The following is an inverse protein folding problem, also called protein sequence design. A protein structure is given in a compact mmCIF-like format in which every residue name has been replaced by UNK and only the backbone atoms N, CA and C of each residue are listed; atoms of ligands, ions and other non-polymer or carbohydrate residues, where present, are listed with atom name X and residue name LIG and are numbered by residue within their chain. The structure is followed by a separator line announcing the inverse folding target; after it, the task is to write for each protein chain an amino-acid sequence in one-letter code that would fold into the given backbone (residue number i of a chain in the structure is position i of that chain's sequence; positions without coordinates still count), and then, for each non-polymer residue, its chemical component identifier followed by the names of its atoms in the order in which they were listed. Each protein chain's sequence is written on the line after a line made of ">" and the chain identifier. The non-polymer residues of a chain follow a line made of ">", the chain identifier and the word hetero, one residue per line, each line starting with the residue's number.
data_IF_827061249016
#
_entry.id   IF_827061249016
#
_cell.length_a   1.000
_cell.length_b   1.000
_cell.length_c   1.000
_cell.angle_alpha   90.00
_cell.angle_beta   90.00
_cell.angle_gamma   90.00
#
_symmetry.space_group_name_H-M   'P 1'
#
loop_
_entity.id
_entity.type
_entity.pdbx_description
1 polymer ?
#
# COMPACT_ATOMS: atom_id res chain seq x y z
N UNK A 1 -11.51 -12.88 35.63
CA UNK A 1 -10.00 -13.03 35.16
C UNK A 1 -10.73 -12.64 33.39
N UNK A 2 -11.15 -11.25 33.02
CA UNK A 2 -11.94 -11.10 31.79
C UNK A 2 -11.10 -11.14 30.77
N UNK A 3 -11.09 -11.99 29.87
CA UNK A 3 -10.52 -12.23 28.54
C UNK A 3 -10.49 -10.47 27.79
N UNK A 4 -9.50 -9.75 27.74
CA UNK A 4 -9.21 -8.65 27.24
C UNK A 4 -9.04 -9.54 25.55
N UNK A 5 -10.38 -9.52 24.74
CA UNK A 5 -10.02 -9.72 23.55
C UNK A 5 -9.62 -7.83 22.89
N UNK A 6 -8.04 -8.42 23.14
CA UNK A 6 -7.44 -7.31 22.22
C UNK A 6 -8.17 -6.74 21.18
N UNK A 7 -9.09 -5.37 21.15
CA UNK A 7 -9.72 -5.05 19.98
C UNK A 7 -8.43 -5.06 18.84
N UNK A 8 -9.07 -5.42 17.66
CA UNK A 8 -8.46 -5.12 16.37
C UNK A 8 -7.92 -3.58 16.15
N UNK A 9 -6.39 -2.89 15.99
CA UNK A 9 -6.16 -1.99 15.29
C UNK A 9 -7.28 -1.31 14.73
N UNK A 10 -8.19 0.01 15.03
CA UNK A 10 -9.11 0.24 14.18
C UNK A 10 -8.72 1.78 12.94
N UNK A 11 -7.33 2.20 13.35
CA UNK A 11 -6.56 3.13 12.71
C UNK A 11 -6.56 2.78 11.12
N UNK A 12 -6.80 3.53 10.56
CA UNK A 12 -6.77 4.12 9.08
C UNK A 12 -6.60 5.59 8.60
N UNK A 13 -6.34 5.92 7.60
CA UNK A 13 -6.05 6.98 6.54
C UNK A 13 -6.68 6.37 5.39
N UNK A 14 -7.43 8.09 4.84
CA UNK A 14 -8.22 8.06 3.90
C UNK A 14 -7.76 9.25 2.87
N UNK A 15 -7.46 8.53 1.88
CA UNK A 15 -7.04 9.50 1.02
C UNK A 15 -8.13 10.33 0.26
N UNK A 16 -8.38 11.94 0.23
CA UNK A 16 -9.09 12.82 -0.01
C UNK A 16 -8.65 13.09 -1.49
N UNK A 17 -9.42 12.29 -2.37
CA UNK A 17 -9.07 12.41 -4.07
C UNK A 17 -10.06 11.50 -4.71
N UNK A 18 -10.21 11.81 -5.66
CA UNK A 18 -11.62 11.04 -6.19
C UNK A 18 -10.07 10.64 -7.63
N UNK A 19 -9.86 9.25 -7.37
CA UNK A 19 -9.40 8.81 -8.93
C UNK A 19 -9.65 8.17 -9.71
N UNK A 20 -9.00 8.31 -11.36
CA UNK A 20 -9.41 8.41 -12.42
C UNK A 20 -9.67 6.68 -13.20
N UNK A 21 -10.78 6.47 -13.61
CA UNK A 21 -9.97 4.91 -13.91
C UNK A 21 -8.44 4.98 -14.57
N UNK A 22 -7.78 3.68 -14.24
CA UNK A 22 -6.74 3.65 -14.34
C UNK A 22 -6.09 2.20 -15.26
N UNK A 23 -5.94 2.51 -16.75
CA UNK A 23 -5.32 1.45 -17.40
C UNK A 23 -4.00 1.39 -16.64
N UNK A 24 -3.63 1.59 -16.03
CA UNK A 24 -1.75 1.31 -15.58
C UNK A 24 -1.85 2.50 -14.25
N UNK A 25 -1.09 1.76 -13.34
CA UNK A 25 -0.88 2.61 -11.90
C UNK A 25 0.41 2.00 -11.32
N UNK A 26 0.57 3.08 -10.76
CA UNK A 26 2.15 2.87 -9.78
C UNK A 26 1.62 3.85 -8.71
N UNK A 27 2.56 2.56 -7.24
CA UNK A 27 2.03 3.16 -6.03
C UNK A 27 3.61 3.04 -5.26
N UNK A 28 3.53 4.22 -4.62
CA UNK A 28 4.78 3.89 -3.76
C UNK A 28 4.49 4.61 -2.57
N UNK A 29 5.26 4.27 -1.29
CA UNK A 29 5.00 4.46 0.34
C UNK A 29 6.29 3.99 0.53
N UNK A 30 6.70 4.63 1.94
CA UNK A 30 7.43 4.28 2.96
C UNK A 30 7.04 3.50 4.20
N UNK A 31 7.16 2.80 4.56
CA UNK A 31 6.93 2.13 6.00
C UNK A 31 7.96 1.80 6.70
N UNK A 32 7.51 2.14 8.09
CA UNK A 32 8.54 1.53 8.87
C UNK A 32 7.08 0.07 9.95
N UNK A 33 7.71 -1.19 9.66
CA UNK A 33 6.81 -2.01 10.35
C UNK A 33 7.13 -2.19 11.53
N UNK A 34 6.58 -2.64 12.90
CA UNK A 34 6.31 -2.70 13.98
C UNK A 34 6.85 -4.43 14.13
N UNK A 35 8.34 -4.14 14.67
CA UNK A 35 8.64 -5.36 14.86
C UNK A 35 8.19 -6.44 15.31
N UNK A 36 7.26 -6.06 16.69
CA UNK A 36 6.50 -7.29 17.42
C UNK A 36 5.05 -7.65 16.79
N UNK A 37 4.65 -7.00 15.99
CA UNK A 37 3.81 -6.78 14.76
C UNK A 37 3.71 -8.82 13.69
N UNK A 38 2.77 -9.28 14.48
CA UNK A 38 3.27 -10.33 13.40
C UNK A 38 2.05 -11.29 12.70
N UNK A 39 1.04 -10.82 12.62
CA UNK A 39 0.21 -10.99 11.46
C UNK A 39 0.43 -10.35 10.62
N UNK A 40 -1.13 -10.74 9.60
CA UNK A 40 -1.43 -10.12 8.43
C UNK A 40 -1.75 -8.71 8.00
N UNK A 41 -0.96 -7.85 7.19
CA UNK A 41 -1.54 -6.41 7.29
C UNK A 41 -1.84 -6.16 6.22
N UNK A 42 -2.45 -4.93 6.25
CA UNK A 42 -2.74 -4.06 4.66
C UNK A 42 -2.00 -2.64 4.85
N UNK A 43 -1.33 -2.69 3.90
CA UNK A 43 -0.78 -1.07 4.20
C UNK A 43 -1.24 -0.14 3.68
N UNK A 44 -2.21 -0.82 2.26
CA UNK A 44 -3.08 -0.24 1.24
C UNK A 44 -3.99 -0.73 0.98
N UNK A 45 -5.30 -0.22 1.05
CA UNK A 45 -6.04 -0.71 -0.05
C UNK A 45 -7.31 0.50 -0.47
N UNK A 46 -7.15 -0.02 -1.86
CA UNK A 46 -8.05 0.72 -3.10
C UNK A 46 -9.41 0.06 -2.92
N UNK A 47 -10.31 0.63 -2.97
CA UNK A 47 -11.90 0.18 -3.25
C UNK A 47 -12.48 0.15 -4.25
N UNK A 48 -13.36 0.02 -5.56
CA UNK A 48 -14.38 0.41 -5.89
C UNK A 48 -15.57 0.12 -5.71
N UNK A 49 -16.77 1.16 -5.92
CA UNK A 49 -17.84 0.64 -5.19
C UNK A 49 -18.60 -0.86 -5.98
N UNK A 50 -18.28 -1.07 -7.07
CA UNK A 50 -18.16 -2.39 -7.89
C UNK A 50 -17.63 -3.74 -7.80
N UNK A 51 -16.57 -3.12 -6.67
CA UNK A 51 -15.27 -4.59 -6.60
C UNK A 51 -14.05 -4.08 -5.54
N UNK A 52 -14.54 -4.64 -4.39
CA UNK A 52 -13.88 -4.05 -3.66
C UNK A 52 -12.11 -4.38 -3.32
N UNK A 53 -11.36 -5.46 -3.82
CA UNK A 53 -10.53 -5.88 -3.41
C UNK A 53 -9.62 -5.47 -5.08
N UNK A 54 -9.78 -4.23 -5.19
CA UNK A 54 -9.44 -3.73 -6.69
C UNK A 54 -7.74 -4.05 -6.57
N UNK A 55 -7.24 -2.95 -5.62
CA UNK A 55 -5.76 -2.98 -5.46
C UNK A 55 -4.93 -2.38 -4.19
N UNK A 56 -4.43 -3.65 -3.58
CA UNK A 56 -3.60 -3.71 -2.54
C UNK A 56 -2.57 -4.09 -2.51
N UNK A 57 -1.88 -3.95 -1.56
CA UNK A 57 -0.25 -4.31 -0.80
C UNK A 57 -0.66 -4.43 0.63
N UNK A 58 -0.02 -6.27 0.62
CA UNK A 58 -0.16 -6.80 2.34
C UNK A 58 1.25 -7.00 2.41
N UNK A 59 1.43 -7.66 3.63
CA UNK A 59 2.53 -7.71 3.99
C UNK A 59 2.40 -8.98 5.27
N UNK A 60 3.22 -9.85 5.66
CA UNK A 60 3.09 -11.05 6.24
C UNK A 60 4.55 -11.40 6.85
N UNK A 61 4.33 -11.81 8.13
CA UNK A 61 6.14 -11.88 8.86
C UNK A 61 6.19 -13.74 7.86
N UNK A 62 7.44 -13.62 7.62
CA UNK A 62 7.45 -15.23 7.57
C UNK A 62 8.35 -15.62 8.52
N UNK A 63 8.93 -16.94 9.16
CA UNK A 63 9.05 -18.15 10.37
C UNK A 63 11.15 -17.60 10.17
N UNK A 64 11.72 -16.90 9.13
CA UNK A 64 13.21 -15.93 8.72
C UNK A 64 12.84 -14.15 9.31
N UNK A 65 12.34 -14.03 9.86
CA UNK A 65 12.28 -12.47 9.99
C UNK A 65 11.93 -12.11 8.77
N UNK A 66 11.90 -12.20 7.76
CA UNK A 66 11.21 -11.13 6.79
C UNK A 66 9.88 -10.82 6.67
N UNK A 67 9.62 -9.40 6.27
CA UNK A 67 8.20 -9.32 5.82
C UNK A 67 8.22 -9.99 4.25
N UNK A 68 7.14 -10.80 4.28
CA UNK A 68 6.67 -10.94 2.50
C UNK A 68 5.77 -10.27 2.25
N UNK A 69 5.78 -9.62 0.53
CA UNK A 69 4.72 -8.73 0.46
C UNK A 69 4.25 -9.36 -0.74
N UNK A 70 3.00 -9.63 -1.27
CA UNK A 70 1.72 -9.69 -1.81
C UNK A 70 1.15 -8.19 -2.34
N UNK A 71 1.30 -8.35 -3.90
CA UNK A 71 0.31 -7.24 -4.80
C UNK A 71 -1.33 -8.45 -4.71
N UNK A 72 -2.45 -7.10 -4.34
CA UNK A 72 -3.77 -7.84 -5.03
C UNK A 72 -3.90 -6.95 -6.33
N UNK A 73 -4.50 -7.41 -7.41
CA UNK A 73 -4.54 -6.94 -8.58
C UNK A 73 -5.76 -7.79 -8.72
N UNK A 74 -7.85 -6.65 -9.49
CA UNK A 74 -8.44 -7.31 -9.78
C UNK A 74 -9.09 -8.77 -8.65
N UNK A 75 -8.72 -8.66 -7.37
CA UNK A 75 -8.75 -9.37 -6.22
C UNK A 75 -8.00 -10.75 -6.66
N UNK A 76 -6.87 -10.85 -7.80
CA UNK A 76 -5.83 -11.98 -7.74
C UNK A 76 -4.63 -11.53 -6.70
N UNK A 77 -4.43 -12.69 -6.13
CA UNK A 77 -3.36 -12.24 -5.16
C UNK A 77 -2.15 -12.76 -5.56
N UNK A 78 -1.04 -11.97 -5.52
CA UNK A 78 0.23 -11.95 -6.33
C UNK A 78 1.20 -13.25 -5.34
N UNK A 79 1.97 -14.25 -5.61
CA UNK A 79 2.60 -14.46 -4.56
C UNK A 79 3.42 -13.35 -3.76
N UNK A 80 3.61 -14.36 -2.65
CA UNK A 80 4.78 -13.66 -1.51
C UNK A 80 6.37 -14.02 -2.11
N UNK A 81 6.57 -13.31 -2.61
CA UNK A 81 8.02 -13.32 -3.14
C UNK A 81 9.01 -12.09 -3.03
N UNK A 82 8.69 -11.09 -2.90
CA UNK A 82 9.03 -9.57 -2.72
C UNK A 82 9.23 -9.68 -1.39
N UNK A 83 10.13 -9.13 -0.35
CA UNK A 83 10.38 -9.08 1.03
C UNK A 83 11.42 -8.00 1.71
N UNK A 84 11.37 -7.59 2.49
CA UNK A 84 12.54 -6.73 3.52
C UNK A 84 12.47 -7.47 5.03
N UNK A 85 13.86 -6.99 5.20
CA UNK A 85 13.87 -7.53 6.73
C UNK A 85 12.35 -6.99 7.82
N UNK A 86 12.71 -7.86 8.84
CA UNK A 86 11.66 -7.41 10.13
C UNK A 86 12.82 -6.53 11.37
N UNK A 87 13.50 -5.61 10.45
CA UNK A 87 14.52 -4.94 11.25
C UNK A 87 14.06 -3.52 12.13
N UNK A 88 12.75 -2.67 11.80
CA UNK A 88 11.73 -1.64 12.46
C UNK A 88 12.76 -0.52 12.02
N UNK A 89 13.09 -0.75 10.60
CA UNK A 89 13.69 0.53 9.87
C UNK A 89 12.78 0.78 8.56
N UNK A 90 12.75 2.02 7.80
CA UNK A 90 12.34 2.63 6.89
C UNK A 90 12.71 1.63 5.29
N UNK A 91 11.52 1.30 4.73
CA UNK A 91 11.60 0.65 3.53
C UNK A 91 10.76 1.35 3.04
N UNK A 92 11.33 2.02 1.31
CA UNK A 92 10.40 2.31 0.43
C UNK A 92 10.27 1.08 -0.43
N UNK A 93 8.77 1.34 -0.22
CA UNK A 93 7.82 -0.12 -0.91
C UNK A 93 7.26 0.36 -2.52
N UNK A 94 7.25 0.13 -3.48
CA UNK A 94 6.89 0.20 -5.13
C UNK A 94 6.27 -0.43 -5.63
N UNK A 95 5.45 -0.09 -6.30
CA UNK A 95 4.40 -0.94 -7.14
C UNK A 95 4.33 -0.72 -8.47
N UNK A 96 4.05 -1.68 -9.28
CA UNK A 96 3.47 -0.86 -10.67
C UNK A 96 2.26 -2.35 -11.40
N UNK A 97 1.60 -1.80 -11.94
CA UNK A 97 0.71 -2.88 -12.71
C UNK A 97 0.23 -2.15 -13.94
N UNK A 98 0.16 -2.69 -14.82
CA UNK A 98 -0.77 -2.01 -16.46
C UNK A 98 -1.36 -3.21 -17.00
N UNK A 99 -2.82 -2.74 -17.40
CA UNK A 99 -3.69 -3.93 -18.39
C UNK A 99 -3.16 -4.12 -19.42
N UNK A 100 -1.90 -3.62 -20.24
CA UNK A 100 -1.78 -4.11 -21.60
C UNK A 100 -1.00 -5.53 -21.95
N UNK A 101 -0.82 -5.68 -20.97
CA UNK A 101 0.16 -7.27 -20.95
C UNK A 101 -0.35 -7.80 -19.33
N UNK A 102 -1.04 -7.03 -18.62
CA UNK A 102 -1.21 -7.62 -17.06
C UNK A 102 0.15 -7.46 -16.39
N UNK A 103 0.99 -6.77 -16.94
CA UNK A 103 2.43 -6.86 -16.52
C UNK A 103 2.39 -5.84 -14.78
N UNK A 104 2.84 -6.50 -13.68
CA UNK A 104 2.92 -6.20 -12.48
C UNK A 104 4.34 -6.66 -11.63
N UNK A 105 4.71 -5.55 -10.92
CA UNK A 105 6.19 -5.89 -10.24
C UNK A 105 6.16 -5.28 -8.87
N UNK A 106 6.79 -5.82 -7.85
CA UNK A 106 7.16 -5.08 -6.84
C UNK A 106 8.83 -5.11 -6.72
N UNK A 107 8.85 -3.52 -6.18
CA UNK A 107 10.29 -3.01 -5.53
C UNK A 107 10.46 -2.80 -4.10
N UNK A 108 11.44 -3.05 -3.61
CA UNK A 108 11.86 -2.89 -2.12
C UNK A 108 13.13 -2.31 -2.40
N UNK A 109 13.10 -0.81 -1.82
CA UNK A 109 14.45 -0.05 -1.64
C UNK A 109 15.14 0.02 -3.43
N UNK A 110 14.02 0.66 -4.13
CA UNK A 110 14.54 0.64 -5.04
C UNK A 110 14.68 -0.79 -6.19
N UNK A 111 15.11 -1.66 -6.21
CA UNK A 111 15.25 -3.04 -6.40
C UNK A 111 13.98 -3.92 -6.36
N UNK A 112 14.16 -4.33 -7.68
CA UNK A 112 13.06 -5.16 -8.30
C UNK A 112 12.60 -6.73 -7.50
N UNK A 113 12.23 -6.59 -6.42
CA UNK A 113 12.07 -8.06 -5.42
C UNK A 113 10.70 -9.03 -5.83
N UNK A 114 9.87 -8.56 -6.69
CA UNK A 114 8.88 -9.79 -8.05
C UNK A 114 8.33 -9.19 -8.93
N UNK A 115 8.02 -10.09 -9.83
CA UNK A 115 7.25 -9.39 -11.28
C UNK A 115 6.36 -10.77 -11.80
N UNK A 116 5.41 -10.08 -12.74
CA UNK A 116 4.94 -11.14 -13.35
C UNK A 116 4.22 -10.41 -14.87
N UNK A 117 3.40 -11.38 -15.67
CA UNK A 117 2.33 -10.68 -16.51
C UNK A 117 1.34 -11.97 -17.04
N UNK A 118 0.26 -11.67 -17.58
CA UNK A 118 -0.38 -12.37 -18.38
C UNK A 118 -1.42 -13.08 -17.77
N UNK A 119 -1.84 -12.64 -16.56
CA UNK A 119 -2.92 -12.84 -15.58
C UNK A 119 -4.12 -12.00 -15.39
N UNK A 120 -3.81 -10.96 -15.37
CA UNK A 120 -4.93 -10.12 -14.98
C UNK A 120 -6.32 -10.01 -16.43
N UNK A 121 -7.21 -9.71 -15.23
CA UNK A 121 -8.76 -8.95 -16.30
C UNK A 121 -8.50 -7.98 -17.14
N UNK A 122 -9.13 -7.98 -18.59
CA UNK A 122 -8.46 -7.20 -18.98
C UNK A 122 -9.56 -6.09 -19.37
N UNK A 123 -9.33 -5.28 -18.14
CA UNK A 123 -10.36 -4.07 -17.51
C UNK A 123 -9.44 -2.99 -17.09
N UNK A 124 -9.54 -1.75 -16.86
CA UNK A 124 -8.76 -0.82 -15.73
C UNK A 124 -9.42 -1.09 -14.46
N UNK A 125 -8.49 -0.48 -13.48
CA UNK A 125 -8.95 0.02 -12.16
C UNK A 125 -9.89 0.81 -12.15
N UNK A 126 -11.27 0.26 -11.49
CA UNK A 126 -12.00 1.25 -11.60
C UNK A 126 -11.29 2.85 -10.99
N UNK A 127 -12.14 3.69 -11.73
CA UNK A 127 -12.38 5.38 -11.10
C UNK A 127 -13.41 5.32 -10.15
N UNK A 128 -13.29 6.65 -9.28
CA UNK A 128 -14.34 6.97 -8.09
C UNK A 128 -13.91 5.95 -6.68
N UNK A 129 -13.00 5.33 -6.61
CA UNK A 129 -12.25 4.40 -5.18
C UNK A 129 -12.03 4.66 -4.32
N UNK A 130 -12.41 4.40 -3.30
CA UNK A 130 -11.39 4.48 -2.16
C UNK A 130 -10.22 4.21 -1.47
N UNK A 131 -9.16 4.62 -1.39
CA UNK A 131 -7.59 4.37 -0.85
C UNK A 131 -7.63 4.49 0.14
N UNK A 132 -7.59 3.69 1.06
CA UNK A 132 -7.47 3.32 2.35
C UNK A 132 -6.02 3.74 2.92
N UNK A 133 -5.45 3.51 3.78
CA UNK A 133 -3.90 3.09 4.73
C UNK A 133 -4.70 2.46 5.97
N UNK A 134 -3.55 1.19 5.98
CA UNK A 134 -3.37 0.52 7.13
C UNK A 134 -4.88 -0.05 7.50
N UNK A 135 -5.61 -0.93 6.92
CA UNK A 135 -6.65 -1.59 6.61
C UNK A 135 -6.85 -1.84 5.68
N UNK A 136 -7.21 -3.43 5.05
CA UNK A 136 -8.04 -3.84 4.15
C UNK A 136 -9.11 -3.70 4.36
N UNK A 137 -9.81 -3.28 2.83
CA UNK A 137 -11.60 -3.14 2.83
C UNK A 137 -11.92 -4.27 2.56
N UNK A 138 -13.15 -4.92 3.72
CA UNK A 138 -13.93 -6.09 2.85
C UNK A 138 -15.62 -5.29 2.31
N UNK A 139 -15.53 -4.02 2.96
CA UNK A 139 -16.65 -3.39 1.83
C UNK A 139 -16.03 -2.23 1.63
N UNK A 140 -16.53 -1.74 0.37
CA UNK A 140 -16.30 -0.41 -0.35
C UNK A 140 -16.59 1.02 1.24
N UNK A 141 -15.22 1.57 1.05
CA UNK A 141 -14.95 2.55 2.60
C UNK A 141 -15.04 2.07 3.87
N UNK A 142 -15.39 0.53 4.56
CA UNK A 142 -15.50 0.25 5.71
C UNK A 142 -15.21 -1.69 5.64
N UNK A 143 -15.88 -2.15 6.74
CA UNK A 143 -15.81 -3.07 7.04
C UNK A 143 -14.01 -3.64 7.20
N UNK A 144 -13.30 -2.68 8.06
CA UNK A 144 -11.51 -3.08 7.89
C UNK A 144 -11.49 -3.90 8.53
N UNK A 145 -10.48 -4.76 8.16
CA UNK A 145 -9.65 -5.92 8.62
C UNK A 145 -8.42 -5.70 8.27
N UNK A 146 -7.33 -6.92 8.97
CA UNK A 146 -6.13 -7.16 8.44
C UNK A 146 -5.17 -5.75 8.99
N UNK A 147 -5.34 -4.73 10.07
CA UNK A 147 -4.53 -3.84 10.50
C UNK A 147 -3.16 -3.82 9.96
N UNK A 148 -2.35 -2.90 9.23
CA UNK A 148 -1.30 -2.29 9.69
C UNK A 148 -0.79 -1.62 10.93
N UNK A 149 0.24 -2.54 11.64
CA UNK A 149 0.66 -1.18 12.63
C UNK A 149 2.52 -1.18 12.58
N UNK A 150 2.55 -0.04 12.31
CA UNK A 150 4.16 1.16 12.49
C UNK A 150 3.68 2.53 11.85
N UNK A 151 4.81 2.89 11.40
CA UNK A 151 4.64 4.36 10.64
C UNK A 151 4.48 4.49 9.16
N UNK A 152 3.79 5.38 8.34
CA UNK A 152 3.78 5.29 6.84
C UNK A 152 3.74 6.55 6.82
N UNK A 153 4.48 6.99 5.22
CA UNK A 153 5.12 8.52 4.94
C UNK A 153 5.01 8.42 3.37
N UNK A 154 5.24 9.53 3.11
CA UNK A 154 5.79 9.53 1.29
C UNK A 154 5.01 8.89 0.63
N UNK A 155 3.49 8.04 0.64
CA UNK A 155 2.45 7.69 -0.64
C UNK A 155 2.45 9.12 -1.59
N UNK A 156 2.84 8.14 -3.06
CA UNK A 156 2.66 9.02 -3.90
C UNK A 156 1.95 7.95 -5.04
N UNK A 157 1.13 8.15 -5.90
CA UNK A 157 0.29 7.37 -6.91
C UNK A 157 0.45 7.93 -8.20
N UNK A 158 0.69 6.81 -9.50
CA UNK A 158 0.34 7.25 -10.29
C UNK A 158 -0.64 6.84 -11.67
N UNK A 159 -0.93 7.60 -12.44
CA UNK A 159 -2.12 6.48 -13.36
C UNK A 159 -1.40 6.58 -14.45
N UNK A 160 0.00 5.58 -14.29
CA UNK A 160 1.17 5.04 -15.87
C UNK A 160 1.41 4.44 -14.95
N UNK A 161 2.01 3.54 -15.62
CA UNK A 161 3.12 2.38 -15.31
C UNK A 161 4.73 2.92 -15.58
N UNK A 162 5.15 2.71 -14.06
CA UNK A 162 6.41 3.28 -13.75
C UNK A 162 7.71 1.91 -13.95
N UNK A 163 9.04 2.14 -14.02
CA UNK A 163 9.58 1.28 -14.86
C UNK A 163 10.62 1.54 -13.59
N UNK A 164 11.81 0.53 -13.77
CA UNK A 164 12.83 -0.02 -12.59
C UNK A 164 14.03 1.42 -12.51
N UNK A 165 14.12 2.62 -13.57
CA UNK A 165 14.80 3.50 -13.17
C UNK A 165 14.42 4.32 -12.46
N UNK A 166 12.63 4.69 -12.75
CA UNK A 166 12.14 5.80 -12.03
C UNK A 166 11.90 5.44 -10.80
N UNK A 167 11.59 3.94 -10.31
CA UNK A 167 11.41 3.56 -8.75
C UNK A 167 13.41 4.00 -7.54
N UNK A 168 14.21 3.62 -8.59
CA UNK A 168 15.35 3.94 -8.26
C UNK A 168 15.77 5.46 -7.56
N UNK A 169 15.19 6.31 -8.69
CA UNK A 169 15.47 7.56 -8.55
C UNK A 169 14.71 7.86 -7.42
N UNK A 170 12.91 7.59 -7.49
CA UNK A 170 12.17 7.70 -6.10
C UNK A 170 12.61 6.90 -4.30
N UNK A 171 13.18 6.07 -4.56
CA UNK A 171 13.83 5.67 -3.98
C UNK A 171 15.01 6.56 -2.76
N UNK A 172 16.19 7.06 -3.90
CA UNK A 172 16.93 8.32 -3.39
C UNK A 172 16.47 9.94 -3.85
N UNK A 173 15.11 9.89 -3.38
CA UNK A 173 14.34 11.01 -2.93
C UNK A 173 14.00 11.74 -4.17
N UNK A 174 14.83 11.53 -4.73
CA UNK A 174 14.50 12.25 -6.49
C UNK A 174 13.50 12.49 -6.85
N UNK A 175 12.78 13.56 -7.72
CA UNK A 175 11.70 13.75 -8.27
C UNK A 175 11.30 13.29 -9.62
N UNK A 176 10.38 12.69 -10.38
CA UNK A 176 10.49 12.01 -11.32
C UNK A 176 10.14 13.38 -12.34
N UNK A 177 9.94 13.04 -13.50
CA UNK A 177 9.30 14.15 -14.97
C UNK A 177 7.60 14.31 -14.78
N UNK A 178 7.82 13.11 -14.51
CA UNK A 178 6.03 12.64 -14.77
C UNK A 178 5.16 12.80 -13.38
N UNK A 179 4.38 13.28 -13.30
CA UNK A 179 3.47 13.95 -11.93
C UNK A 179 3.15 13.26 -11.94
N UNK A 180 3.08 12.90 -10.23
CA UNK A 180 2.03 12.51 -9.51
C UNK A 180 0.57 12.65 -9.73
N UNK A 181 -0.46 11.51 -9.94
CA UNK A 181 -1.93 11.93 -9.75
C UNK A 181 -2.12 12.45 -8.13
N UNK A 182 -1.90 11.85 -7.07
CA UNK A 182 -1.34 12.40 -5.82
C UNK A 182 -0.20 11.95 -5.28
N UNK A 183 0.19 12.71 -4.95
CA UNK A 183 1.41 13.11 -3.63
C UNK A 183 1.08 13.46 -2.09
N UNK A 184 1.82 12.28 -1.17
CA UNK A 184 1.41 12.59 0.16
C UNK A 184 1.78 13.91 0.75
N UNK A 185 0.03 14.32 1.49
CA UNK A 185 -0.02 15.43 1.53
C UNK A 185 -0.95 15.21 3.17
N UNK A 186 -1.07 15.47 4.65
CA UNK A 186 -2.22 15.64 5.26
C UNK A 186 -3.19 16.34 5.26
N UNK A 187 -3.45 17.38 4.62
CA UNK A 187 -4.65 18.39 4.36
C UNK A 187 -5.40 17.42 2.71
N UNK A 188 -4.38 16.65 2.49
CA UNK A 188 -5.22 16.08 1.46
C UNK A 188 -5.68 14.38 1.76
N UNK A 189 -6.19 14.18 3.30
CA UNK A 189 -6.24 12.81 3.76
C UNK A 189 -7.04 13.08 4.90
N UNK A 190 -7.79 12.17 5.37
CA UNK A 190 -8.95 11.96 6.91
C UNK A 190 -8.08 10.94 7.10
N UNK A 191 -8.25 11.17 8.56
CA UNK A 191 -7.48 9.71 9.65
C UNK A 191 -8.63 9.67 10.56
N UNK A 192 -8.21 8.51 10.67
CA UNK A 192 -9.30 7.85 12.48
C UNK A 192 -8.80 8.78 13.80
N UNK A 193 -9.22 8.82 14.02
CA UNK A 193 -8.84 9.60 15.44
C UNK A 193 -7.71 9.16 16.40
N UNK A 194 -7.73 7.84 16.31
CA UNK A 194 -6.88 6.89 16.79
C UNK A 194 -5.31 7.40 15.92
N UNK A 195 -5.53 7.34 14.86
CA UNK A 195 -4.32 7.68 14.15
C UNK A 195 -3.28 9.33 14.78
N UNK A 196 -2.31 8.41 15.16
CA UNK A 196 -1.18 9.66 15.58
C UNK A 196 -0.78 10.26 14.17
N UNK A 197 -0.16 11.93 14.14
CA UNK A 197 0.44 12.16 12.96
C UNK A 197 1.94 13.16 13.89
N UNK A 198 2.77 13.03 13.25
CA UNK A 198 3.60 13.67 13.63
C UNK A 198 3.83 14.53 12.27
N UNK A 199 3.81 15.73 12.94
CA UNK A 199 3.97 17.29 11.70
C UNK A 199 5.48 17.48 11.20
N UNK A 200 6.40 17.14 12.36
CA UNK A 200 7.26 17.60 12.25
C UNK A 200 8.70 16.61 10.98
N UNK A 201 7.70 15.09 11.33
CA UNK A 201 8.60 14.46 10.65
C UNK A 201 7.49 13.70 9.06
N UNK A 202 6.64 14.61 9.02
CA UNK A 202 5.26 14.33 7.99
C UNK A 202 5.09 12.89 8.14
N UNK A 203 5.01 12.32 8.97
CA UNK A 203 4.59 10.54 9.57
C UNK A 203 3.21 10.42 9.95
N UNK A 204 2.46 9.30 9.44
CA UNK A 204 1.60 8.76 10.09
C UNK A 204 1.92 7.48 11.15
N UNK A 205 1.27 7.74 11.99
CA UNK A 205 1.45 6.65 13.26
C UNK A 205 0.23 5.79 13.24
N UNK A 206 0.62 4.41 13.08
CA UNK A 206 -0.73 3.53 12.93
C UNK A 206 -0.41 2.43 14.34
N UNK A 207 -0.86 2.60 15.75
CA UNK A 207 -0.47 1.85 16.76
C UNK A 207 -1.44 0.84 17.36
N UNK A 208 -1.22 -0.44 18.04
CA UNK A 208 -2.21 -1.08 18.52
C UNK A 208 -3.29 -0.64 19.32
#
# INVERSE_FOLDING_TARGET
>A
ESNLLLSLPEGYGRVNMTFPAMPAVSVCVRVQWDPQWYQVSTMYSYAAAVFTNEFQLRGQLDGTGRILLALIVHGQHRPYKAFFPNDGAWHHLCVTWRKTDGHWAIYVDGVRGDMGSGSDTPRDIHGDGILILGQDQDSFGGNFTEPFVGNITDLNVWDTALEQRQFRTLNGCSSLTQDAIFTWSIDNMTRHPVVEYDEYENIMVLHL
#
